data_IF_748985562845
#
_entry.id   IF_748985562845
#
_cell.length_a   1.000
_cell.length_b   1.000
_cell.length_c   1.000
_cell.angle_alpha   90.00
_cell.angle_beta   90.00
_cell.angle_gamma   90.00
#
_symmetry.space_group_name_H-M   'P 1'
#
loop_
_entity.id
_entity.type
_entity.pdbx_description
1 polymer ?
#
# COMPACT_ATOMS: atom_id res chain seq x y z
N UNK A 1 -24.85 34.09 32.27
CA UNK A 1 -23.96 33.84 31.89
C UNK A 1 -23.50 35.23 30.69
N UNK A 2 -22.47 35.89 31.03
CA UNK A 2 -22.26 37.12 29.75
C UNK A 2 -22.36 36.76 28.33
N UNK A 3 -22.57 37.40 27.62
CA UNK A 3 -22.70 37.36 26.41
C UNK A 3 -21.90 37.25 25.78
N UNK A 4 -20.79 37.60 26.19
CA UNK A 4 -19.08 37.57 25.54
C UNK A 4 -18.76 36.07 25.50
N UNK A 5 -18.74 35.23 26.98
CA UNK A 5 -18.78 34.25 26.94
C UNK A 5 -19.21 33.09 25.99
N UNK A 6 -20.63 33.53 26.21
CA UNK A 6 -21.22 32.66 24.76
C UNK A 6 -20.53 32.67 23.60
N UNK A 7 -20.28 34.30 22.61
CA UNK A 7 -19.56 34.13 21.73
C UNK A 7 -17.88 33.78 21.68
N UNK A 8 -17.31 33.46 22.60
CA UNK A 8 -16.27 32.74 22.56
C UNK A 8 -16.65 31.52 22.58
N UNK A 9 -17.30 30.53 23.49
CA UNK A 9 -17.84 28.90 23.43
C UNK A 9 -18.35 28.82 21.88
N UNK A 10 -19.11 29.58 21.25
CA UNK A 10 -19.49 29.36 19.95
C UNK A 10 -17.95 29.13 19.03
N UNK A 11 -17.39 30.31 19.19
CA UNK A 11 -16.30 30.35 17.75
C UNK A 11 -15.41 29.22 18.38
N UNK A 12 -15.27 28.74 19.98
CA UNK A 12 -14.29 27.67 20.11
C UNK A 12 -14.94 26.19 19.54
N UNK A 13 -16.35 26.15 19.39
CA UNK A 13 -17.17 25.28 18.91
C UNK A 13 -17.15 25.02 17.22
N UNK A 14 -16.93 26.29 16.85
CA UNK A 14 -16.57 26.23 15.40
C UNK A 14 -15.36 25.77 15.38
N UNK A 15 -14.79 26.33 15.68
CA UNK A 15 -13.06 25.82 15.37
C UNK A 15 -12.22 24.46 15.46
N UNK A 16 -13.14 23.90 16.75
CA UNK A 16 -12.72 22.35 17.19
C UNK A 16 -13.57 21.55 15.73
N UNK A 17 -14.86 22.25 15.32
CA UNK A 17 -15.79 21.39 14.43
C UNK A 17 -14.84 21.32 12.71
N UNK A 18 -13.95 22.52 12.66
CA UNK A 18 -13.74 23.07 11.39
C UNK A 18 -12.75 22.11 11.45
N UNK A 19 -11.64 21.52 12.49
CA UNK A 19 -10.58 21.09 13.06
C UNK A 19 -11.08 19.40 12.97
N UNK A 20 -11.79 19.00 13.20
CA UNK A 20 -12.08 17.96 13.00
C UNK A 20 -12.61 17.40 12.27
N UNK A 21 -13.43 18.54 10.83
CA UNK A 21 -14.07 17.76 9.64
C UNK A 21 -12.59 17.79 9.17
N UNK A 22 -11.33 18.31 9.06
CA UNK A 22 -10.04 18.66 8.37
C UNK A 22 -9.43 17.45 8.15
N UNK A 23 -9.34 16.95 9.57
CA UNK A 23 -9.07 15.69 10.00
C UNK A 23 -9.58 14.90 9.56
N UNK A 24 -10.74 14.10 9.34
CA UNK A 24 -11.67 13.58 8.67
C UNK A 24 -11.20 13.38 6.94
N UNK A 25 -11.86 14.78 6.51
CA UNK A 25 -11.08 14.53 5.30
C UNK A 25 -9.92 14.26 4.58
N UNK A 26 -8.58 15.04 5.45
CA UNK A 26 -7.15 14.19 5.30
C UNK A 26 -7.43 12.34 5.41
N UNK A 27 -8.33 11.90 6.34
CA UNK A 27 -8.11 10.81 6.63
C UNK A 27 -8.59 9.96 5.80
N UNK A 28 -9.75 10.30 5.01
CA UNK A 28 -10.66 9.53 3.75
C UNK A 28 -9.63 10.03 2.40
N UNK A 29 -9.16 11.15 2.36
CA UNK A 29 -8.61 11.79 0.59
C UNK A 29 -7.57 10.27 0.38
N UNK A 30 -7.76 9.74 -0.66
CA UNK A 30 -7.34 9.07 -1.23
C UNK A 30 -5.76 9.62 -1.94
N UNK A 31 -4.27 8.97 -1.97
CA UNK A 31 -3.48 9.82 -2.96
C UNK A 31 -3.10 9.01 -3.88
N UNK A 32 -2.70 9.57 -5.04
CA UNK A 32 -2.84 9.78 -6.41
C UNK A 32 -2.45 8.22 -6.91
N UNK A 33 -2.82 7.91 -7.90
CA UNK A 33 -2.64 6.43 -8.64
C UNK A 33 -2.93 6.18 -9.92
N UNK A 34 -2.33 5.59 -10.74
CA UNK A 34 -2.63 5.42 -11.88
C UNK A 34 -2.76 3.72 -12.34
N UNK A 35 -3.41 3.48 -13.85
CA UNK A 35 -3.04 2.46 -13.93
C UNK A 35 -2.05 1.39 -14.21
N UNK A 36 -1.76 0.21 -13.56
CA UNK A 36 -0.77 -0.78 -13.49
C UNK A 36 -0.75 -1.14 -15.08
N UNK A 37 0.59 -1.50 -15.23
CA UNK A 37 0.79 -2.29 -16.53
C UNK A 37 0.38 -3.57 -16.55
N UNK A 38 -0.68 -3.87 -17.74
CA UNK A 38 -1.00 -5.37 -17.66
C UNK A 38 -0.38 -7.01 -16.94
N UNK A 39 0.99 -6.56 -17.42
CA UNK A 39 2.35 -7.52 -16.85
C UNK A 39 3.34 -7.24 -16.25
N UNK A 40 3.65 -8.04 -15.11
CA UNK A 40 4.91 -7.61 -14.02
C UNK A 40 5.99 -7.17 -15.03
N UNK A 41 6.74 -5.93 -15.13
CA UNK A 41 7.82 -5.25 -15.71
C UNK A 41 9.36 -5.98 -14.79
N UNK A 42 8.72 -7.01 -13.34
CA UNK A 42 9.97 -6.76 -12.73
C UNK A 42 10.81 -8.86 -12.94
N UNK A 43 9.51 -9.46 -14.04
CA UNK A 43 9.69 -10.45 -14.19
C UNK A 43 10.37 -10.48 -15.96
N UNK A 44 11.58 -10.91 -15.74
CA UNK A 44 12.05 -11.49 -17.13
C UNK A 44 11.54 -11.91 -17.98
N UNK A 45 11.66 -11.43 -19.38
CA UNK A 45 10.31 -12.11 -20.22
C UNK A 45 11.11 -13.58 -20.64
N UNK A 46 11.96 -13.92 -20.21
CA UNK A 46 12.96 -15.41 -20.42
C UNK A 46 12.12 -16.01 -19.66
N UNK A 47 11.49 -16.05 -18.28
CA UNK A 47 10.71 -16.91 -17.50
C UNK A 47 9.46 -17.46 -18.45
N UNK A 48 9.11 -17.01 -19.52
CA UNK A 48 7.50 -17.53 -20.12
C UNK A 48 8.53 -19.34 -21.14
N UNK A 49 9.54 -19.06 -20.96
CA UNK A 49 10.06 -20.67 -21.43
C UNK A 49 10.88 -21.72 -20.50
N UNK A 50 10.77 -21.39 -19.50
CA UNK A 50 11.33 -22.53 -18.37
C UNK A 50 10.62 -22.82 -17.36
N UNK A 51 9.59 -23.47 -17.76
CA UNK A 51 9.43 -24.88 -17.21
C UNK A 51 9.08 -25.49 -15.49
N UNK A 52 7.75 -25.29 -15.43
CA UNK A 52 8.02 -26.54 -14.10
C UNK A 52 8.28 -26.06 -12.31
N UNK A 53 8.24 -24.46 -11.86
CA UNK A 53 8.54 -24.26 -10.87
C UNK A 53 6.56 -23.47 -10.72
N UNK A 54 6.21 -23.80 -10.40
CA UNK A 54 4.45 -23.29 -10.13
C UNK A 54 4.92 -21.78 -9.80
N UNK A 55 4.90 -20.82 -10.13
CA UNK A 55 5.70 -19.49 -10.02
C UNK A 55 4.01 -18.90 -9.15
N UNK A 56 4.35 -18.45 -8.36
CA UNK A 56 3.84 -18.14 -7.37
C UNK A 56 3.47 -16.56 -7.28
N UNK A 57 2.09 -16.38 -6.49
CA UNK A 57 1.46 -15.15 -6.66
C UNK A 57 2.74 -14.25 -6.16
N UNK A 58 2.71 -12.81 -6.62
CA UNK A 58 3.63 -11.66 -6.13
C UNK A 58 2.89 -10.74 -6.00
N UNK A 59 3.23 -10.21 -4.52
CA UNK A 59 2.59 -8.77 -3.96
C UNK A 59 3.65 -7.93 -3.98
N UNK A 60 3.48 -6.73 -4.93
CA UNK A 60 4.62 -5.51 -4.89
C UNK A 60 3.74 -4.73 -4.07
N UNK A 61 4.68 -3.95 -2.78
CA UNK A 61 4.08 -2.75 -2.49
C UNK A 61 5.08 -1.82 -2.81
N UNK A 62 4.50 -0.71 -2.39
CA UNK A 62 5.30 0.46 -2.48
C UNK A 62 5.21 1.15 -1.56
N UNK A 63 6.45 1.51 -0.76
CA UNK A 63 7.06 1.63 0.90
C UNK A 63 7.60 3.21 1.11
N UNK A 64 6.99 4.22 1.22
CA UNK A 64 8.17 5.39 1.84
C UNK A 64 8.32 5.15 3.37
N UNK A 65 9.62 5.19 3.33
CA UNK A 65 10.23 4.73 4.83
C UNK A 65 9.92 5.58 5.70
N UNK A 66 9.83 6.57 5.82
CA UNK A 66 9.15 7.78 6.52
C UNK A 66 7.86 8.14 6.91
N UNK A 67 6.79 6.97 6.12
CA UNK A 67 5.17 7.24 5.99
C UNK A 67 4.81 6.42 6.98
N UNK A 68 4.26 7.23 7.89
CA UNK A 68 3.55 6.94 9.34
C UNK A 68 1.94 5.96 8.70
N UNK A 69 1.11 6.13 8.19
CA UNK A 69 0.30 5.46 7.43
C UNK A 69 0.70 3.66 6.91
N UNK A 70 2.28 3.53 6.37
CA UNK A 70 2.86 2.12 5.62
C UNK A 70 2.53 1.42 6.95
N UNK A 71 2.43 1.76 8.24
CA UNK A 71 2.55 0.52 9.24
C UNK A 71 1.10 -0.07 9.18
N UNK A 72 0.19 0.75 9.21
CA UNK A 72 -1.53 -0.23 8.63
C UNK A 72 -1.06 -1.01 7.56
N UNK A 73 -0.80 -0.28 6.57
CA UNK A 73 -0.85 -1.58 5.32
C UNK A 73 0.29 -2.75 5.59
N UNK A 74 1.36 -2.32 6.55
CA UNK A 74 2.38 -3.54 6.57
C UNK A 74 1.41 -4.57 7.53
N UNK A 75 0.93 -4.00 8.15
CA UNK A 75 -0.14 -4.86 9.12
C UNK A 75 -1.43 -5.46 8.83
N UNK A 76 -2.34 -4.89 7.59
CA UNK A 76 -3.26 -5.39 6.86
C UNK A 76 -2.50 -6.85 5.64
N UNK A 77 -1.36 -6.32 5.05
CA UNK A 77 -0.43 -7.00 4.12
C UNK A 77 -0.02 -8.42 5.21
N UNK A 78 0.35 -8.59 6.60
CA UNK A 78 0.65 -9.71 7.28
C UNK A 78 -0.34 -10.08 7.32
N UNK A 79 -2.21 -9.38 8.23
CA UNK A 79 -2.80 -10.20 7.77
C UNK A 79 -3.88 -11.34 6.57
N UNK A 80 -3.30 -10.63 5.87
CA UNK A 80 -3.45 -11.00 4.38
C UNK A 80 -2.78 -12.11 4.32
N UNK A 81 -1.74 -12.51 4.29
CA UNK A 81 -0.63 -13.28 4.58
C UNK A 81 -0.89 -14.74 5.27
N UNK A 82 -1.88 -14.32 6.36
CA UNK A 82 -2.32 -15.61 7.53
C UNK A 82 -2.83 -15.89 7.50
N UNK A 83 -3.85 -15.52 6.00
CA UNK A 83 -5.44 -16.27 5.54
C UNK A 83 -5.18 -16.84 4.39
N UNK A 84 -3.81 -16.70 3.74
CA UNK A 84 -4.10 -17.63 1.87
C UNK A 84 -2.83 -18.66 2.75
N UNK A 85 -2.98 -20.15 2.11
CA UNK A 85 -2.14 -21.00 2.56
C UNK A 85 -1.13 -21.29 1.01
N UNK A 86 -1.25 -20.20 0.17
CA UNK A 86 -0.70 -20.63 -0.75
C UNK A 86 0.92 -19.79 -0.59
N UNK A 87 1.85 -20.16 -0.91
CA UNK A 87 3.26 -19.56 -1.42
C UNK A 87 3.24 -17.95 -1.52
N UNK A 88 3.48 -17.02 -1.38
CA UNK A 88 3.53 -15.65 -2.14
C UNK A 88 4.47 -14.79 -1.78
N UNK A 89 5.01 -14.60 -2.66
CA UNK A 89 6.12 -13.77 -2.68
C UNK A 89 5.56 -12.03 -2.27
N UNK A 90 6.45 -11.19 -1.64
CA UNK A 90 6.85 -10.27 -1.40
C UNK A 90 7.86 -9.03 -1.96
N UNK A 91 7.15 -8.59 -2.44
CA UNK A 91 8.45 -7.27 -2.79
C UNK A 91 8.14 -5.99 -2.45
N UNK A 92 8.94 -5.24 -1.62
CA UNK A 92 8.70 -3.94 -1.27
C UNK A 92 9.89 -3.35 -2.26
N UNK A 93 8.66 -2.34 -2.90
CA UNK A 93 10.01 -1.20 -3.40
C UNK A 93 9.77 0.26 -2.27
N UNK A 94 11.10 0.20 -1.87
CA UNK A 94 11.66 1.01 -0.85
C UNK A 94 11.76 2.67 -1.25
N UNK A 95 11.07 3.65 -1.54
CA UNK A 95 11.00 4.82 -1.69
C UNK A 95 12.53 5.64 -1.43
N UNK A 96 13.40 5.98 -1.91
CA UNK A 96 14.40 6.57 -1.81
C UNK A 96 15.12 7.80 -2.94
N UNK A 97 15.44 9.21 -2.35
CA UNK A 97 15.28 10.10 -3.18
C UNK A 97 17.13 9.83 -4.08
N UNK A 98 17.22 10.07 -4.85
CA UNK A 98 18.36 9.55 -5.63
C UNK A 98 19.57 10.67 -5.25
N UNK A 99 19.56 11.93 -4.23
CA UNK A 99 20.76 13.05 -4.21
C UNK A 99 20.69 12.29 -2.13
N UNK A 100 20.46 11.63 -2.05
CA UNK A 100 20.17 10.86 -0.11
C UNK A 100 21.44 9.99 -0.30
N UNK A 101 21.91 9.71 0.80
CA UNK A 101 22.46 8.54 1.38
C UNK A 101 21.97 7.08 1.22
N UNK A 102 22.55 6.06 0.85
CA UNK A 102 21.81 5.17 1.44
C UNK A 102 21.15 4.53 2.31
N UNK A 103 21.69 4.99 3.77
CA UNK A 103 21.28 4.60 4.78
C UNK A 103 19.56 5.70 5.38
N UNK A 104 19.28 6.46 4.14
CA UNK A 104 18.05 7.06 4.33
C UNK A 104 17.03 5.67 4.33
N UNK A 105 16.99 5.00 3.54
CA UNK A 105 15.79 4.17 4.30
C UNK A 105 16.05 3.35 5.01
N UNK A 106 17.19 3.32 5.90
CA UNK A 106 16.96 2.93 7.35
C UNK A 106 15.98 3.14 8.09
N UNK A 107 15.25 2.35 8.99
CA UNK A 107 14.41 2.94 9.96
C UNK A 107 13.41 1.84 10.42
N UNK A 108 12.66 2.17 11.43
CA UNK A 108 11.72 1.38 11.80
C UNK A 108 10.62 0.54 10.62
N UNK A 109 10.54 1.29 9.63
CA UNK A 109 9.34 0.88 8.94
C UNK A 109 10.11 -0.30 7.56
N UNK A 110 11.41 0.12 7.51
CA UNK A 110 12.07 -0.53 6.52
C UNK A 110 12.89 -2.22 7.65
N UNK A 111 13.26 -1.90 8.44
CA UNK A 111 13.52 -3.24 9.18
C UNK A 111 12.24 -4.15 9.80
N UNK A 112 10.93 -4.12 9.49
CA UNK A 112 10.19 -4.55 9.53
C UNK A 112 9.76 -5.31 8.34
N UNK A 113 10.16 -4.55 7.48
CA UNK A 113 10.13 -5.66 5.91
C UNK A 113 10.53 -7.20 5.56
N UNK A 114 11.93 -7.04 6.44
CA UNK A 114 12.78 -8.22 6.47
C UNK A 114 12.10 -9.46 7.25
N UNK A 115 10.67 -9.01 8.17
CA UNK A 115 10.00 -10.02 8.69
C UNK A 115 8.98 -10.38 7.76
N UNK A 116 8.52 -10.56 6.77
CA UNK A 116 7.26 -11.17 5.90
C UNK A 116 8.16 -12.05 5.51
N UNK A 117 8.10 -13.40 5.31
CA UNK A 117 8.14 -14.77 4.82
C UNK A 117 8.32 -14.13 3.55
N UNK A 118 9.55 -15.34 2.46
CA UNK A 118 9.75 -14.79 0.82
C UNK A 118 9.71 -13.27 0.42
N UNK A 119 10.24 -12.30 1.63
CA UNK A 119 10.26 -11.03 1.21
C UNK A 119 11.40 -10.39 0.68
N UNK A 120 11.63 -9.74 -0.63
CA UNK A 120 12.58 -8.88 -1.33
C UNK A 120 12.31 -7.51 -1.35
N UNK A 121 13.02 -7.00 -0.57
CA UNK A 121 13.53 -5.38 -0.15
C UNK A 121 14.35 -4.56 -1.47
N UNK A 122 13.97 -3.70 -2.14
CA UNK A 122 14.62 -3.04 -3.38
C UNK A 122 14.80 -1.61 -3.11
N UNK A 123 15.35 -1.42 -3.24
CA UNK A 123 15.72 0.59 -3.15
C UNK A 123 15.18 1.18 -4.24
N UNK A 124 14.67 1.72 -4.37
CA UNK A 124 13.32 2.37 -5.61
C UNK A 124 13.98 4.18 -5.44
N UNK A 125 14.68 4.42 -6.74
CA UNK A 125 15.45 5.43 -6.65
C UNK A 125 14.29 6.49 -7.50
N UNK A 126 14.02 7.43 -6.65
CA UNK A 126 12.79 8.50 -6.96
C UNK A 126 11.51 7.91 -7.21
N UNK A 127 11.30 6.43 -7.07
CA UNK A 127 9.73 5.86 -6.87
C UNK A 127 9.82 5.34 -8.64
N UNK A 128 10.59 5.62 -9.07
CA UNK A 128 10.79 5.09 -10.68
C UNK A 128 10.04 3.86 -11.11
N UNK A 129 9.93 2.70 -10.51
CA UNK A 129 9.75 1.28 -10.61
C UNK A 129 8.09 1.59 -10.00
N UNK A 130 7.79 2.17 -8.92
CA UNK A 130 6.91 2.25 -8.20
C UNK A 130 5.85 3.08 -9.07
N UNK A 131 5.98 4.04 -10.35
CA UNK A 131 5.71 4.71 -10.86
C UNK A 131 5.64 4.21 -12.00
N UNK A 132 5.78 2.82 -12.54
CA UNK A 132 6.14 2.32 -13.65
C UNK A 132 5.08 1.32 -13.50
N UNK A 133 4.57 0.91 -12.36
CA UNK A 133 3.77 0.20 -11.38
C UNK A 133 2.34 0.78 -11.43
N UNK A 134 2.22 1.52 -11.37
CA UNK A 134 0.97 3.11 -11.36
C UNK A 134 1.23 2.94 -9.84
N UNK A 135 1.89 2.97 -9.29
CA UNK A 135 2.05 3.61 -7.43
C UNK A 135 2.69 4.46 -7.35
N UNK A 136 1.84 5.76 -6.81
CA UNK A 136 1.88 6.82 -6.65
C UNK A 136 2.16 7.34 -5.03
N UNK A 137 1.52 6.50 -3.95
CA UNK A 137 1.71 6.79 -3.15
C UNK A 137 1.91 5.18 -2.60
N UNK A 138 2.53 5.59 -0.73
CA UNK A 138 2.85 4.39 -0.07
C UNK A 138 1.90 3.58 0.71
N UNK A 139 2.02 2.06 0.85
CA UNK A 139 0.96 1.50 0.69
C UNK A 139 -0.29 0.68 -0.53
N UNK A 140 0.42 1.57 -1.89
CA UNK A 140 -0.22 0.91 -2.72
C UNK A 140 -0.13 -0.75 -3.04
N UNK A 141 -0.63 -1.39 -3.62
CA UNK A 141 -0.31 -2.66 -3.70
C UNK A 141 -0.33 -2.92 -5.10
N UNK A 142 0.31 -3.69 -6.15
CA UNK A 142 -0.19 -4.51 -7.23
C UNK A 142 0.16 -5.74 -6.80
N UNK A 143 -0.77 -6.85 -7.08
CA UNK A 143 -0.97 -8.27 -7.48
C UNK A 143 -0.75 -8.62 -8.40
N UNK A 144 0.13 -9.98 -8.63
CA UNK A 144 0.75 -10.59 -10.17
C UNK A 144 -0.03 -11.90 -10.22
N UNK A 145 -0.51 -12.26 -10.96
CA UNK A 145 -1.03 -13.91 -10.72
C UNK A 145 0.39 -14.53 -11.11
N UNK A 146 0.33 -15.85 -11.11
CA UNK A 146 1.61 -17.17 -11.20
C UNK A 146 2.55 -16.93 -12.98
N UNK A 147 1.33 -16.23 -13.88
CA UNK A 147 1.83 -15.76 -15.08
C UNK A 147 1.82 -14.30 -15.30
N UNK A 148 2.27 -13.61 -14.08
CA UNK A 148 3.03 -12.10 -14.21
C UNK A 148 1.91 -11.68 -14.96
N UNK A 149 0.28 -11.74 -14.92
CA UNK A 149 -0.61 -11.15 -14.98
C UNK A 149 -1.28 -9.99 -13.48
N UNK A 150 -1.31 -8.68 -14.09
CA UNK A 150 -2.15 -7.93 -13.08
C UNK A 150 -3.11 -8.22 -12.68
N UNK A 151 -3.40 -8.90 -11.64
CA UNK A 151 -4.86 -9.29 -11.11
C UNK A 151 -5.72 -8.04 -10.18
N UNK A 152 -5.08 -7.47 -9.41
CA UNK A 152 -5.19 -6.62 -8.50
C UNK A 152 -4.56 -4.91 -8.43
N UNK A 153 -4.18 -4.06 -8.19
CA UNK A 153 -4.33 -2.68 -7.62
C UNK A 153 -4.62 -2.19 -7.12
N UNK A 154 -4.34 -1.28 -5.75
CA UNK A 154 -4.83 -0.48 -4.81
C UNK A 154 -4.45 -0.31 -3.76
N UNK A 155 -4.96 0.05 -2.73
CA UNK A 155 -4.87 0.25 -1.30
C UNK A 155 -5.49 -0.61 -0.12
N UNK A 156 -4.62 -1.25 0.55
CA UNK A 156 -5.26 -2.54 1.68
C UNK A 156 -5.64 -1.55 3.00
N UNK A 157 -6.11 -0.40 2.92
CA UNK A 157 -6.49 0.48 3.82
C UNK A 157 -7.70 0.84 3.77
N UNK A 158 -9.06 1.05 4.99
CA UNK A 158 -10.12 1.86 4.36
C UNK A 158 -9.70 3.68 4.23
N UNK A 159 -8.84 3.46 5.12
CA UNK A 159 -8.50 5.04 5.31
C UNK A 159 -6.79 5.06 5.85
N UNK A 160 -6.50 6.35 6.16
CA UNK A 160 -4.93 6.54 6.39
C UNK A 160 -4.97 6.16 7.60
N UNK A 161 -3.59 5.44 8.20
CA UNK A 161 -3.28 4.94 9.47
C UNK A 161 -4.42 4.24 10.03
N UNK A 162 -5.47 3.20 9.49
CA UNK A 162 -6.58 2.45 9.96
C UNK A 162 -6.54 1.28 9.56
N UNK A 163 -6.54 0.30 10.19
CA UNK A 163 -6.26 -0.88 10.08
C UNK A 163 -7.65 -1.36 10.25
N UNK A 164 -8.58 -2.91 9.79
CA UNK A 164 -9.07 -3.89 10.05
C UNK A 164 -9.63 -4.13 8.91
N UNK A 165 -11.30 -4.76 8.75
CA UNK A 165 -11.78 -5.48 7.34
C UNK A 165 -11.75 -4.25 6.13
N UNK A 166 -11.21 -4.70 5.55
CA UNK A 166 -11.41 -3.88 3.55
C UNK A 166 -11.54 -4.74 2.88
N UNK A 167 -11.26 -3.90 1.59
CA UNK A 167 -12.17 -4.81 0.25
C UNK A 167 -10.86 -5.12 -0.19
N UNK A 168 -9.98 -4.41 -0.21
CA UNK A 168 -8.66 -4.70 -0.78
C UNK A 168 -7.96 -5.85 -0.11
N UNK A 169 -7.74 -5.96 1.15
CA UNK A 169 -7.60 -7.23 1.70
C UNK A 169 -8.13 -8.53 1.15
N UNK A 170 -9.86 -8.22 1.30
CA UNK A 170 -10.61 -9.69 0.83
C UNK A 170 -10.56 -9.64 -0.67
N UNK A 171 -10.41 -8.94 -1.21
CA UNK A 171 -10.50 -8.78 -2.61
C UNK A 171 -9.20 -9.87 -3.14
N UNK A 172 -7.76 -9.35 -2.61
CA UNK A 172 -6.56 -9.88 -2.84
C UNK A 172 -6.58 -11.56 -2.65
N UNK A 173 -7.07 -12.51 -1.14
CA UNK A 173 -7.61 -12.92 -0.56
C UNK A 173 -7.98 -14.16 -1.47
N UNK A 174 -9.43 -13.88 -1.71
CA UNK A 174 -10.47 -14.32 -3.07
C UNK A 174 -9.64 -14.51 -4.07
N UNK A 175 -8.86 -13.69 -4.77
CA UNK A 175 -8.12 -14.02 -5.86
C UNK A 175 -6.98 -15.63 -5.75
N UNK A 176 -6.41 -14.57 -4.24
CA UNK A 176 -5.04 -16.39 -4.11
C UNK A 176 -5.48 -17.46 -4.16
N UNK A 177 -7.00 -17.55 -4.08
CA UNK A 177 -7.63 -18.88 -3.18
C UNK A 177 -8.07 -19.17 -4.48
N UNK A 178 -8.31 -18.47 -5.87
CA UNK A 178 -8.98 -19.05 -7.13
C UNK A 178 -10.26 -18.70 -7.22
N UNK A 179 -11.11 -17.72 -6.14
CA UNK A 179 -12.41 -16.96 -6.16
C UNK A 179 -12.47 -15.68 -6.95
N UNK A 180 -13.66 -15.48 -7.47
CA UNK A 180 -14.00 -14.05 -7.80
C UNK A 180 -13.89 -12.79 -6.69
N UNK A 181 -13.42 -12.15 -7.06
CA UNK A 181 -12.87 -10.94 -5.62
C UNK A 181 -13.83 -10.22 -6.09
N UNK A 182 -14.71 -9.24 -4.65
CA UNK A 182 -15.35 -7.84 -5.41
C UNK A 182 -15.10 -7.08 -6.00
N UNK A 183 -13.65 -6.80 -6.12
CA UNK A 183 -13.13 -5.63 -6.57
C UNK A 183 -11.63 -6.11 -7.03
N UNK A 184 -11.18 -5.64 -8.01
CA UNK A 184 -9.80 -5.26 -9.14
C UNK A 184 -9.39 -4.28 -8.79
N UNK A 185 -9.69 -3.27 -7.81
CA UNK A 185 -9.07 -1.73 -7.18
C UNK A 185 -9.58 -1.42 -6.70
N UNK A 186 -8.66 -1.11 -5.96
CA UNK A 186 -9.18 -0.05 -4.70
C UNK A 186 -8.74 1.20 -4.09
N UNK A 187 -8.97 2.44 -3.79
CA UNK A 187 -8.42 3.59 -3.33
C UNK A 187 -7.10 3.41 -2.34
N UNK A 188 -6.12 4.27 -2.34
CA UNK A 188 -4.43 4.24 -2.07
C UNK A 188 -4.91 5.12 -0.89
N UNK A 189 -4.43 5.05 0.55
CA UNK A 189 -4.32 5.99 1.59
C UNK A 189 -3.09 5.86 2.08
N UNK A 190 -2.23 7.09 1.68
CA UNK A 190 -0.99 7.07 2.60
C UNK A 190 -0.49 8.58 1.92
N UNK A 191 0.86 8.44 2.35
CA UNK A 191 1.65 9.89 1.67
C UNK A 191 2.18 9.77 0.60
N UNK A 192 2.52 10.46 -0.56
CA UNK A 192 2.61 10.74 -1.63
C UNK A 192 4.52 9.98 -1.39
N UNK A 193 4.80 9.31 -3.08
CA UNK A 193 6.30 8.90 -3.15
C UNK A 193 7.02 9.73 -3.35
#
# INVERSE_FOLDING_TARGET
IPPFLYRIAVLWACILAGLFFALIAYGTTPGPSSLPPTRSPLRPAADELQTSAVADWEVVMAVHPKCPCTVASLNELKRLLTKVDNDVKCRFLVYHPAKTEPDWIDGKITSRLSQFPRSTILADEDGEVALKLGMQTSGAVVVFDPHGKTRFHGGITVSRNHEGDNLGVRSISMLIQGQTPPLTTTPVFGCRL
#
